data_IF_500746922629
#
_entry.id   IF_500746922629
#
_cell.length_a   1.000
_cell.length_b   1.000
_cell.length_c   1.000
_cell.angle_alpha   90.00
_cell.angle_beta   90.00
_cell.angle_gamma   90.00
#
_symmetry.space_group_name_H-M   'P 1'
#
loop_
_entity.id
_entity.type
_entity.pdbx_description
1 polymer ?
#
# COMPACT_ATOMS: atom_id res chain seq x y z
N UNK A 1 -16.00 25.28 28.24
CA UNK A 1 -15.41 24.04 27.69
C UNK A 1 -14.79 24.70 26.23
N UNK A 2 -13.65 25.41 26.01
CA UNK A 2 -13.45 25.97 24.60
C UNK A 2 -12.32 24.93 24.17
N UNK A 3 -13.01 24.92 22.67
CA UNK A 3 -12.29 24.11 21.45
C UNK A 3 -11.10 24.82 21.15
N UNK A 4 -9.60 24.38 21.20
CA UNK A 4 -9.16 24.95 19.95
C UNK A 4 -9.49 25.09 18.82
N UNK A 5 -9.96 25.21 18.20
CA UNK A 5 -9.98 25.07 16.58
C UNK A 5 -8.22 25.82 16.27
N UNK A 6 -7.74 24.93 16.37
CA UNK A 6 -6.18 24.92 15.74
C UNK A 6 -6.03 24.87 14.38
N UNK A 7 -6.75 25.74 13.62
CA UNK A 7 -5.80 26.11 12.70
C UNK A 7 -4.28 26.03 12.81
N UNK A 8 -3.64 25.50 11.49
CA UNK A 8 -1.98 25.48 11.30
C UNK A 8 -1.75 26.98 11.61
N UNK A 9 -1.08 27.21 12.93
CA UNK A 9 -0.07 28.27 13.25
C UNK A 9 0.76 28.91 12.31
N UNK A 10 0.61 29.29 11.53
CA UNK A 10 1.18 30.14 10.15
C UNK A 10 2.80 30.58 10.93
N UNK A 11 2.82 31.40 11.94
CA UNK A 11 3.82 31.45 12.36
C UNK A 11 5.11 30.31 12.77
N UNK A 12 4.28 29.07 13.12
CA UNK A 12 4.98 28.32 13.24
C UNK A 12 5.67 27.30 12.06
N UNK A 13 4.65 27.72 10.91
CA UNK A 13 4.94 27.12 9.58
C UNK A 13 5.95 27.70 8.85
N UNK A 14 6.08 29.24 9.25
CA UNK A 14 7.16 29.79 8.62
C UNK A 14 8.52 29.68 9.07
N UNK A 15 8.14 29.35 10.97
CA UNK A 15 9.60 28.85 11.23
C UNK A 15 9.99 27.56 10.80
N UNK A 16 9.09 26.91 10.81
CA UNK A 16 9.75 25.50 10.18
C UNK A 16 10.56 25.43 8.53
N UNK A 17 9.47 26.20 7.90
CA UNK A 17 10.33 26.41 6.53
C UNK A 17 11.72 27.24 6.65
N UNK A 18 11.62 28.04 7.53
CA UNK A 18 13.50 29.04 7.17
C UNK A 18 14.28 28.08 8.01
N UNK A 19 13.69 26.96 8.65
CA UNK A 19 14.68 26.09 9.47
C UNK A 19 14.80 24.64 8.73
N UNK A 20 14.47 24.92 7.20
CA UNK A 20 14.57 23.07 6.30
C UNK A 20 15.83 23.10 6.05
N UNK A 21 16.89 23.92 6.28
CA UNK A 21 18.42 23.27 6.18
C UNK A 21 18.66 23.09 7.33
N UNK A 22 18.01 22.74 8.51
CA UNK A 22 18.83 22.14 9.26
C UNK A 22 17.98 20.87 9.42
N UNK A 23 17.21 20.72 8.70
CA UNK A 23 17.02 19.03 8.34
C UNK A 23 18.10 18.40 7.74
N UNK A 24 18.33 18.65 7.08
CA UNK A 24 19.76 18.41 6.32
C UNK A 24 20.86 18.15 7.54
N UNK A 25 21.33 18.46 8.85
CA UNK A 25 21.69 18.18 10.08
C UNK A 25 21.40 16.91 10.55
N UNK A 26 20.20 16.42 10.35
CA UNK A 26 19.33 15.23 11.24
C UNK A 26 19.90 13.83 10.48
N UNK A 27 19.94 13.11 11.75
CA UNK A 27 20.49 11.37 11.25
C UNK A 27 18.79 11.18 10.82
N UNK A 28 19.16 10.40 9.55
CA UNK A 28 18.10 9.48 8.63
C UNK A 28 17.73 8.66 9.07
N UNK A 29 18.08 8.31 10.29
CA UNK A 29 17.58 7.26 11.18
C UNK A 29 16.36 8.01 12.20
N UNK A 30 16.83 9.00 12.46
CA UNK A 30 16.04 9.96 13.48
C UNK A 30 14.66 10.63 12.52
N UNK A 31 15.11 10.60 11.19
CA UNK A 31 14.27 11.48 10.51
C UNK A 31 13.03 10.28 9.77
N UNK A 32 13.43 9.23 9.97
CA UNK A 32 12.78 8.00 9.50
C UNK A 32 12.12 7.63 10.91
N UNK A 33 12.32 7.25 12.17
CA UNK A 33 11.26 7.43 13.43
C UNK A 33 10.30 8.25 13.45
N UNK A 34 10.95 9.35 13.16
CA UNK A 34 9.43 10.47 13.61
C UNK A 34 8.54 10.24 11.90
N UNK A 35 8.80 10.36 10.67
CA UNK A 35 7.96 10.17 10.20
C UNK A 35 7.13 8.85 10.03
N UNK A 36 8.03 7.99 10.56
CA UNK A 36 6.60 6.68 10.40
C UNK A 36 5.65 6.68 11.76
N UNK A 37 6.44 7.93 13.23
CA UNK A 37 6.04 7.78 14.04
C UNK A 37 3.97 8.82 13.94
N UNK A 38 4.85 10.58 12.87
CA UNK A 38 3.76 10.67 11.99
C UNK A 38 2.80 10.01 11.36
N UNK A 39 3.06 9.12 10.48
CA UNK A 39 2.09 8.49 9.42
C UNK A 39 1.44 7.37 10.34
N UNK A 40 1.91 6.77 11.42
CA UNK A 40 0.90 6.24 12.42
C UNK A 40 0.21 6.75 13.33
N UNK A 41 -0.13 8.26 13.47
CA UNK A 41 -1.10 8.43 14.12
C UNK A 41 -2.44 8.56 13.35
N UNK A 42 -3.74 8.84 14.15
CA UNK A 42 -4.90 8.86 13.83
C UNK A 42 -5.40 9.38 12.44
N UNK A 43 -4.76 10.38 12.57
CA UNK A 43 -5.02 11.34 11.31
C UNK A 43 -3.61 12.67 10.57
N UNK A 44 -2.73 11.67 10.04
CA UNK A 44 -1.74 12.60 9.91
C UNK A 44 -1.57 13.81 8.40
N UNK A 45 -3.14 13.49 7.98
CA UNK A 45 -2.77 14.52 6.95
C UNK A 45 -2.90 16.06 6.65
N UNK A 46 -3.45 16.83 7.88
CA UNK A 46 -3.32 17.99 7.90
C UNK A 46 -1.75 18.13 8.37
N UNK A 47 -0.56 18.09 9.10
CA UNK A 47 0.50 18.08 9.11
C UNK A 47 1.04 17.64 8.38
N UNK A 48 0.72 16.44 7.51
CA UNK A 48 1.90 16.38 6.16
C UNK A 48 1.21 17.17 4.91
N UNK A 49 -0.05 17.89 5.36
CA UNK A 49 0.08 18.83 3.63
C UNK A 49 0.49 20.06 4.18
N UNK A 50 0.50 20.48 5.69
CA UNK A 50 1.49 21.54 6.32
C UNK A 50 2.81 21.72 5.57
N UNK A 51 3.66 20.52 5.73
CA UNK A 51 4.82 20.17 5.67
C UNK A 51 5.09 19.90 4.20
N UNK A 52 4.18 19.63 3.14
CA UNK A 52 4.29 19.85 1.92
C UNK A 52 4.37 21.55 1.61
N UNK A 53 3.74 22.23 2.12
CA UNK A 53 3.35 23.84 1.87
C UNK A 53 4.72 24.59 2.63
N UNK A 54 5.50 23.79 3.33
CA UNK A 54 6.41 24.83 4.29
C UNK A 54 7.31 23.98 3.29
N UNK A 55 7.41 23.53 2.28
CA UNK A 55 8.98 22.86 1.88
C UNK A 55 9.71 21.71 2.84
N UNK A 56 9.02 21.26 3.85
CA UNK A 56 9.82 20.15 4.70
C UNK A 56 9.75 18.51 4.24
N UNK A 57 8.31 18.59 3.86
CA UNK A 57 8.27 17.14 2.99
C UNK A 57 8.92 16.94 1.84
N UNK A 58 9.12 18.07 0.60
CA UNK A 58 10.42 17.91 0.18
C UNK A 58 11.75 17.72 0.66
N UNK A 59 12.12 18.22 1.67
CA UNK A 59 13.49 18.16 2.27
C UNK A 59 13.77 17.08 2.73
N UNK A 60 12.17 16.31 3.38
CA UNK A 60 12.38 15.24 3.81
C UNK A 60 12.66 13.82 2.75
N UNK A 61 11.74 14.29 1.90
CA UNK A 61 11.06 13.08 1.37
C UNK A 61 11.14 13.49 -0.24
N UNK A 62 12.13 13.54 -1.47
CA UNK A 62 11.65 14.08 -2.72
C UNK A 62 10.84 13.31 -3.64
N UNK A 63 9.81 14.43 -4.25
CA UNK A 63 9.12 13.74 -5.31
C UNK A 63 7.79 13.03 -4.58
N UNK A 64 8.08 13.07 -2.85
CA UNK A 64 6.65 13.05 -2.44
C UNK A 64 5.59 13.86 -2.73
N UNK A 65 4.41 13.21 -2.15
CA UNK A 65 3.08 14.17 -2.36
C UNK A 65 1.62 13.59 -1.11
N UNK A 66 1.56 14.77 -0.76
CA UNK A 66 0.55 14.89 0.31
C UNK A 66 -1.32 14.53 -0.15
N UNK A 67 -1.35 14.71 -1.36
CA UNK A 67 -2.73 14.39 -1.97
C UNK A 67 -3.69 13.61 -1.70
N UNK A 68 -3.03 12.29 -1.95
CA UNK A 68 -3.39 10.92 -1.48
C UNK A 68 -3.87 10.32 -0.61
N UNK A 69 -2.86 11.30 1.17
CA UNK A 69 -2.96 10.91 2.10
C UNK A 69 -3.99 10.98 2.54
N UNK A 70 -5.27 12.31 2.71
CA UNK A 70 -6.38 12.31 3.26
C UNK A 70 -7.42 11.61 2.74
N UNK A 71 -7.24 11.29 1.46
CA UNK A 71 -8.13 10.31 1.06
C UNK A 71 -7.94 8.61 1.55
N UNK A 72 -6.77 7.95 1.30
CA UNK A 72 -6.42 7.14 2.35
C UNK A 72 -6.89 7.24 3.77
N UNK A 73 -6.68 8.08 4.28
CA UNK A 73 -6.69 7.99 5.80
C UNK A 73 -8.34 8.43 6.03
N UNK A 74 -9.07 8.67 5.16
CA UNK A 74 -10.73 8.53 5.00
C UNK A 74 -10.68 7.59 5.10
N UNK A 75 -10.76 6.53 4.08
CA UNK A 75 -10.86 5.30 3.34
C UNK A 75 -10.90 4.37 4.54
N UNK A 76 -9.30 4.26 5.06
CA UNK A 76 -9.35 3.96 6.02
C UNK A 76 -10.70 3.80 7.49
N UNK A 77 -10.95 4.96 7.54
CA UNK A 77 -11.97 5.02 8.49
C UNK A 77 -13.33 4.29 8.13
N UNK A 78 -13.82 4.66 6.97
CA UNK A 78 -14.99 4.18 6.17
C UNK A 78 -15.06 2.52 6.22
N UNK A 79 -13.56 2.03 6.72
CA UNK A 79 -13.05 0.35 6.70
C UNK A 79 -12.62 0.06 7.62
N UNK A 80 -12.78 0.76 8.86
CA UNK A 80 -12.15 -0.14 9.89
C UNK A 80 -10.84 -0.26 9.93
N UNK A 81 -10.00 0.38 9.22
CA UNK A 81 -8.70 -0.55 9.16
C UNK A 81 -7.80 0.51 10.02
N UNK A 82 -6.66 -0.05 10.39
CA UNK A 82 -5.74 0.38 12.02
C UNK A 82 -5.13 1.65 10.48
N UNK A 83 -4.45 2.40 11.24
CA UNK A 83 -3.49 3.07 11.11
C UNK A 83 -2.56 2.35 10.41
N UNK A 84 -1.58 2.69 9.08
CA UNK A 84 -0.45 1.90 8.46
C UNK A 84 0.43 2.50 8.01
N UNK A 85 1.31 2.96 8.48
CA UNK A 85 2.46 3.81 8.26
C UNK A 85 3.53 3.37 6.88
N UNK A 86 3.32 2.60 6.55
CA UNK A 86 4.29 2.07 5.45
C UNK A 86 2.72 2.30 4.29
N UNK A 87 1.76 1.38 4.87
CA UNK A 87 1.02 2.08 3.51
C UNK A 87 0.29 3.39 3.57
N UNK A 88 0.55 4.20 4.14
CA UNK A 88 0.70 5.56 4.20
C UNK A 88 1.57 6.43 3.53
N UNK A 89 2.94 5.67 4.01
CA UNK A 89 4.32 6.63 3.10
C UNK A 89 3.51 5.88 1.71
N UNK A 90 3.67 4.38 1.07
CA UNK A 90 3.29 4.51 -0.05
C UNK A 90 2.34 5.11 -0.79
N UNK A 91 1.30 5.71 -0.26
CA UNK A 91 0.13 6.84 -1.26
C UNK A 91 1.13 8.02 -1.63
N UNK A 92 1.94 8.63 0.16
CA UNK A 92 3.12 9.65 -0.55
C UNK A 92 3.84 9.91 -1.41
N UNK A 93 4.43 8.53 -1.73
CA UNK A 93 5.24 8.33 -2.86
C UNK A 93 7.03 8.68 -2.72
N UNK A 94 7.29 9.36 -3.98
CA UNK A 94 8.92 9.89 -3.21
C UNK A 94 9.75 8.99 -3.96
N UNK A 95 11.02 9.51 -3.40
CA UNK A 95 12.54 9.06 -4.21
C UNK A 95 13.08 8.46 -2.98
N UNK A 96 13.98 7.29 -3.46
CA UNK A 96 14.71 6.90 -2.36
C UNK A 96 14.09 6.73 -1.06
N UNK A 97 12.51 6.41 -1.03
CA UNK A 97 12.37 6.07 0.42
C UNK A 97 13.05 5.37 0.97
N UNK A 98 13.30 4.06 1.09
CA UNK A 98 13.73 3.23 1.58
C UNK A 98 15.26 3.63 2.24
N UNK A 99 15.95 3.87 1.41
CA UNK A 99 17.62 4.63 1.70
C UNK A 99 17.61 6.32 2.70
N UNK A 100 16.30 6.92 2.47
CA UNK A 100 16.30 8.20 2.86
C UNK A 100 15.34 8.05 4.22
N UNK A 101 14.61 7.31 5.07
CA UNK A 101 14.08 7.21 6.02
C UNK A 101 14.34 5.68 6.68
N UNK A 102 15.76 5.06 5.98
CA UNK A 102 16.25 3.89 6.67
C UNK A 102 15.15 3.15 6.87
N UNK A 103 14.46 2.53 6.17
CA UNK A 103 13.31 1.12 6.38
C UNK A 103 14.18 0.10 6.24
N UNK A 104 13.84 -0.77 7.33
CA UNK A 104 14.21 -2.15 7.25
C UNK A 104 13.82 -2.49 5.69
N UNK A 105 14.34 -3.79 5.95
CA UNK A 105 14.24 -4.48 4.56
C UNK A 105 12.87 -5.11 4.05
N UNK A 106 12.51 -5.58 5.29
CA UNK A 106 10.94 -6.51 5.16
C UNK A 106 10.24 -4.62 4.82
N UNK A 107 10.33 -3.65 5.40
CA UNK A 107 9.06 -2.46 5.04
C UNK A 107 9.40 -2.11 4.09
N UNK A 108 10.78 -2.33 3.49
CA UNK A 108 11.17 -1.69 2.05
C UNK A 108 10.27 -2.74 0.93
N UNK A 109 10.35 -3.63 1.01
CA UNK A 109 9.60 -4.67 0.34
C UNK A 109 8.43 -4.84 0.31
N UNK A 110 7.59 -4.05 1.23
CA UNK A 110 6.38 -3.98 1.82
C UNK A 110 6.00 -2.93 1.16
N UNK A 111 6.97 -2.13 1.23
CA UNK A 111 6.32 -0.63 0.55
C UNK A 111 6.43 -0.88 -1.24
N UNK A 112 7.63 -1.52 -1.76
CA UNK A 112 7.51 -1.89 -2.95
C UNK A 112 6.58 -2.47 -3.63
N UNK A 113 5.86 -3.81 -3.00
CA UNK A 113 5.37 -4.30 -3.26
C UNK A 113 3.43 -3.32 -3.29
N UNK A 114 3.24 -3.04 -2.22
CA UNK A 114 2.06 -1.76 -2.31
C UNK A 114 2.09 -0.84 -3.74
N UNK A 115 3.06 -0.41 -3.84
CA UNK A 115 2.90 0.68 -4.98
C UNK A 115 2.96 -0.04 -6.17
N UNK A 116 3.86 -1.44 -6.29
CA UNK A 116 3.38 -2.04 -7.52
C UNK A 116 2.01 -2.54 -7.84
N UNK A 117 1.63 -2.96 -6.88
CA UNK A 117 0.21 -3.96 -6.81
C UNK A 117 -0.76 -2.75 -7.11
N UNK A 118 -0.75 -1.63 -6.30
CA UNK A 118 -1.76 -0.65 -6.44
C UNK A 118 -1.51 0.03 -7.58
N UNK A 119 -0.87 0.06 -8.65
CA UNK A 119 -0.50 1.03 -9.99
C UNK A 119 -1.20 -0.35 -10.91
N UNK A 120 -1.33 -1.32 -11.02
CA UNK A 120 -1.48 -2.97 -11.27
C UNK A 120 -3.32 -3.19 -11.37
N UNK A 121 -3.93 -3.42 -12.43
CA UNK A 121 -5.46 -3.32 -12.39
C UNK A 121 -5.83 -4.97 -12.19
N UNK A 122 -4.98 -5.95 -11.12
CA UNK A 122 -5.43 -7.14 -10.60
C UNK A 122 -6.57 -6.64 -10.34
N UNK A 123 -7.15 -8.16 -10.03
CA UNK A 123 -8.77 -7.81 -9.13
C UNK A 123 -8.59 -8.09 -7.86
N UNK A 124 -9.32 -7.92 -6.89
CA UNK A 124 -9.17 -8.41 -5.42
C UNK A 124 -9.52 -9.38 -5.32
N UNK A 125 -10.23 -10.47 -5.90
CA UNK A 125 -9.98 -11.98 -5.50
C UNK A 125 -8.94 -12.36 -5.93
N UNK A 126 -8.55 -12.10 -6.97
CA UNK A 126 -6.76 -12.25 -7.16
C UNK A 126 -5.40 -12.03 -6.33
N UNK A 127 -6.09 -10.71 -5.88
CA UNK A 127 -5.18 -10.12 -4.88
C UNK A 127 -4.94 -10.89 -3.29
N UNK A 128 -6.38 -11.27 -3.47
CA UNK A 128 -6.77 -12.25 -2.08
C UNK A 128 -6.03 -13.25 -2.05
N UNK A 129 -5.86 -13.63 -2.62
CA UNK A 129 -5.08 -15.21 -3.57
C UNK A 129 -4.02 -14.98 -3.01
N UNK A 130 -3.34 -14.12 -4.09
CA UNK A 130 -1.83 -14.22 -3.72
C UNK A 130 -1.35 -13.60 -2.60
N UNK A 131 -2.06 -12.72 -1.66
CA UNK A 131 -1.49 -11.53 -0.81
C UNK A 131 -2.17 -12.00 0.25
N UNK A 132 -3.29 -12.30 0.92
CA UNK A 132 -4.45 -12.51 1.62
C UNK A 132 -5.12 -11.26 1.98
N UNK A 133 -6.21 -11.51 3.01
CA UNK A 133 -7.28 -10.43 2.79
C UNK A 133 -6.08 -9.07 3.22
N UNK A 134 -5.41 -9.50 4.59
CA UNK A 134 -4.83 -7.56 5.20
C UNK A 134 -4.13 -7.06 4.38
N UNK A 135 -2.88 -8.03 3.28
CA UNK A 135 -2.01 -7.07 2.57
C UNK A 135 -3.04 -6.38 1.13
N UNK A 136 -3.76 -7.63 0.83
CA UNK A 136 -4.70 -7.40 -0.44
C UNK A 136 -6.06 -6.18 -0.13
N UNK A 137 -5.86 -5.93 0.63
CA UNK A 137 -7.05 -4.54 1.36
C UNK A 137 -6.29 -3.38 1.64
N UNK A 138 -5.06 -3.54 2.03
CA UNK A 138 -4.13 -2.30 2.03
C UNK A 138 -3.70 -1.71 0.43
N UNK A 139 -3.42 -2.84 -0.54
CA UNK A 139 -3.41 -2.53 -1.70
C UNK A 139 -4.21 -1.81 -2.61
N UNK A 140 -6.34 -2.64 -2.49
CA UNK A 140 -7.11 -1.98 -2.37
C UNK A 140 -7.44 -0.38 -2.06
N UNK A 141 -6.97 -0.20 -0.54
CA UNK A 141 -7.15 0.68 -0.03
C UNK A 141 -6.15 1.81 -0.66
N UNK A 142 -4.97 1.47 -1.03
CA UNK A 142 -4.44 2.33 -1.30
C UNK A 142 -4.68 2.88 -3.31
N UNK A 143 -4.82 1.84 -3.87
CA UNK A 143 -5.30 1.91 -4.92
C UNK A 143 -6.59 2.92 -5.49
N UNK A 144 -7.56 2.96 -4.25
CA UNK A 144 -9.02 3.66 -3.92
C UNK A 144 -8.19 5.37 -3.87
N UNK A 145 -7.19 5.91 -3.16
CA UNK A 145 -7.34 6.62 -2.84
C UNK A 145 -6.02 7.52 -3.93
N UNK A 146 -4.79 6.76 -4.78
CA UNK A 146 -4.63 7.07 -5.44
C UNK A 146 -5.27 7.43 -6.75
N UNK A 147 -6.54 6.60 -6.93
CA UNK A 147 -7.46 6.96 -7.98
C UNK A 147 -8.18 7.63 -7.88
N UNK A 148 -8.82 8.36 -6.81
CA UNK A 148 -10.09 8.92 -6.25
C UNK A 148 -11.22 7.91 -6.10
N UNK A 149 -11.28 6.82 -5.73
CA UNK A 149 -12.22 6.32 -6.15
C UNK A 149 -13.16 5.78 -4.71
N UNK A 150 -14.11 5.44 -4.55
CA UNK A 150 -14.77 4.98 -3.50
C UNK A 150 -14.47 3.33 -3.03
N UNK A 151 -14.77 3.28 -1.46
CA UNK A 151 -14.53 1.80 -1.03
C UNK A 151 -16.02 1.31 -1.61
N UNK A 152 -15.58 0.08 -1.96
CA UNK A 152 -16.67 -0.80 -2.57
C UNK A 152 -16.84 -2.61 -1.51
N UNK A 153 -18.33 -2.56 -0.63
CA UNK A 153 -18.00 -3.89 -0.42
C UNK A 153 -18.15 -5.15 -0.46
N UNK A 154 -18.06 -4.61 -2.21
CA UNK A 154 -17.85 -5.58 -2.85
C UNK A 154 -16.69 -6.74 -3.24
N UNK A 155 -15.59 -5.54 -3.19
CA UNK A 155 -14.34 -5.44 -3.23
C UNK A 155 -13.47 -6.09 -1.70
N UNK A 156 -14.30 -6.44 -0.81
CA UNK A 156 -13.76 -6.84 0.28
C UNK A 156 -14.39 -8.45 0.48
N UNK A 157 -15.79 -8.71 -0.47
CA UNK A 157 -16.12 -9.67 -0.56
C UNK A 157 -15.54 -10.62 -1.69
N UNK A 158 -14.42 -10.19 -2.97
CA UNK A 158 -13.99 -10.68 -3.67
C UNK A 158 -12.52 -11.05 -3.31
N UNK A 159 -12.16 -9.97 -1.89
CA UNK A 159 -10.84 -10.01 -1.47
C UNK A 159 -11.07 -11.49 -0.84
N UNK A 160 -11.84 -11.88 -0.11
CA UNK A 160 -12.02 -12.91 0.69
C UNK A 160 -12.39 -14.22 0.27
N UNK A 161 -13.27 -14.32 -0.79
CA UNK A 161 -13.30 -15.44 -1.70
C UNK A 161 -11.57 -15.70 -1.99
N UNK A 162 -11.30 -14.78 -2.92
CA UNK A 162 -9.89 -14.97 -3.27
C UNK A 162 -9.03 -15.72 -2.64
N UNK A 163 -8.75 -15.19 -0.93
CA UNK A 163 -7.94 -15.70 0.21
C UNK A 163 -8.38 -16.97 0.82
N UNK A 164 -9.45 -17.52 0.48
CA UNK A 164 -9.90 -19.02 0.86
C UNK A 164 -10.19 -20.01 -0.62
N UNK A 165 -9.75 -19.30 -1.87
CA UNK A 165 -9.47 -20.32 -2.81
C UNK A 165 -8.53 -20.94 -2.70
N UNK A 166 -8.75 -22.34 -3.58
CA UNK A 166 -7.43 -23.48 -3.52
C UNK A 166 -7.21 -23.72 -5.19
N UNK A 167 -6.19 -23.66 -5.53
CA UNK A 167 -6.17 -24.15 -6.48
C UNK A 167 -5.98 -25.72 -6.65
N UNK A 168 -7.08 -26.19 -7.74
CA UNK A 168 -7.46 -27.57 -7.78
C UNK A 168 -6.37 -28.53 -8.42
N UNK A 169 -5.58 -28.21 -9.06
CA UNK A 169 -4.48 -29.06 -10.04
C UNK A 169 -3.16 -28.96 -9.27
N UNK A 170 -2.53 -30.26 -8.81
CA UNK A 170 -1.10 -30.60 -8.75
C UNK A 170 -0.24 -30.92 -9.97
N UNK A 171 0.82 -30.88 -9.35
CA UNK A 171 1.58 -31.44 -10.56
C UNK A 171 1.66 -32.89 -10.73
N UNK A 172 1.34 -33.73 -9.95
CA UNK A 172 0.65 -35.70 -10.16
C UNK A 172 0.07 -35.50 -10.94
N UNK A 173 -1.11 -34.53 -11.35
CA UNK A 173 -2.04 -34.70 -12.13
C UNK A 173 -1.83 -34.28 -14.00
N UNK A 174 -0.45 -33.96 -13.86
CA UNK A 174 -0.12 -33.59 -15.05
C UNK A 174 1.52 -34.68 -15.86
N UNK A 175 1.41 -35.54 -14.53
CA UNK A 175 2.69 -36.49 -14.99
C UNK A 175 2.16 -37.42 -15.17
N UNK A 176 3.33 -38.25 -16.54
CA UNK A 176 4.30 -37.70 -16.49
C UNK A 176 4.78 -37.19 -17.64
N UNK A 177 3.36 -36.27 -17.97
CA UNK A 177 3.57 -35.77 -19.40
C UNK A 177 4.63 -35.09 -19.75
N UNK A 178 4.22 -34.03 -18.39
CA UNK A 178 5.26 -32.91 -18.32
C UNK A 178 6.32 -33.24 -17.41
N UNK A 179 6.95 -32.54 -17.52
CA UNK A 179 8.45 -32.47 -16.57
C UNK A 179 9.00 -31.60 -16.38
N UNK A 180 9.97 -31.67 -15.01
CA UNK A 180 10.89 -30.17 -15.04
C UNK A 180 10.36 -28.39 -15.43
N UNK A 181 10.85 -28.11 -15.87
CA UNK A 181 10.50 -26.18 -16.31
C UNK A 181 9.31 -26.46 -17.42
N UNK A 182 8.61 -27.22 -17.99
CA UNK A 182 7.58 -27.37 -18.89
C UNK A 182 6.58 -27.98 -17.65
N UNK A 183 6.44 -28.95 -16.90
CA UNK A 183 5.75 -28.71 -15.38
C UNK A 183 5.40 -27.56 -14.90
N UNK A 184 6.09 -26.60 -14.40
CA UNK A 184 5.97 -25.44 -14.03
C UNK A 184 5.26 -24.52 -14.84
N UNK A 185 5.58 -24.26 -16.08
CA UNK A 185 4.73 -23.26 -17.12
C UNK A 185 3.59 -24.06 -17.30
N UNK A 186 3.31 -25.29 -17.14
CA UNK A 186 1.63 -25.63 -17.51
C UNK A 186 0.90 -25.34 -16.65
N UNK A 187 1.55 -25.94 -15.03
CA UNK A 187 0.83 -25.24 -13.84
C UNK A 187 0.48 -23.75 -13.90
N UNK A 188 1.44 -22.88 -13.68
CA UNK A 188 0.73 -21.81 -14.32
C UNK A 188 0.04 -21.36 -14.81
N UNK A 189 -0.07 -21.64 -16.19
CA UNK A 189 -0.84 -21.74 -17.26
C UNK A 189 -2.00 -22.23 -16.69
N UNK A 190 -2.26 -23.24 -16.29
CA UNK A 190 -3.67 -23.47 -15.50
C UNK A 190 -3.94 -22.46 -14.70
N UNK A 191 -3.08 -22.17 -13.64
CA UNK A 191 -3.51 -21.68 -12.40
C UNK A 191 -3.75 -19.92 -13.23
N UNK A 192 -3.42 -19.27 -13.41
CA UNK A 192 -3.98 -17.99 -14.34
C UNK A 192 -5.50 -18.48 -14.78
N UNK A 193 -5.73 -19.80 -15.90
CA UNK A 193 -7.07 -19.90 -16.56
C UNK A 193 -8.00 -20.07 -15.30
N UNK A 194 -7.40 -20.63 -14.51
CA UNK A 194 -8.62 -20.91 -13.11
C UNK A 194 -8.86 -19.49 -12.58
N UNK A 195 -7.57 -18.51 -12.47
CA UNK A 195 -8.16 -17.19 -11.49
C UNK A 195 -8.62 -16.51 -12.57
N UNK A 196 -8.90 -16.14 -13.73
CA UNK A 196 -9.23 -15.85 -14.97
C UNK A 196 -10.67 -16.03 -15.15
N UNK A 197 -11.07 -17.71 -14.55
CA UNK A 197 -12.75 -17.96 -14.63
C UNK A 197 -13.19 -17.01 -13.19
N UNK A 198 -12.58 -16.40 -12.37
CA UNK A 198 -12.36 -16.10 -10.84
C UNK A 198 -13.06 -17.75 -9.80
N UNK A 199 -12.01 -18.49 -10.05
CA UNK A 199 -12.04 -19.29 -9.35
C UNK A 199 -13.15 -20.42 -9.49
N UNK A 200 -14.06 -20.34 -10.54
CA UNK A 200 -15.05 -21.16 -10.97
C UNK A 200 -14.44 -22.54 -11.63
N UNK A 201 -13.29 -22.86 -12.46
CA UNK A 201 -13.20 -23.38 -13.02
C UNK A 201 -12.86 -24.98 -12.06
N UNK A 202 -13.31 -25.95 -12.31
CA UNK A 202 -12.85 -27.39 -11.69
C UNK A 202 -11.66 -27.95 -12.08
N UNK A 203 -11.29 -28.72 -11.18
CA UNK A 203 -10.00 -29.87 -11.80
C UNK A 203 -10.20 -30.75 -12.98
N UNK A 204 -11.05 -30.81 -13.62
CA UNK A 204 -11.57 -31.75 -14.38
C UNK A 204 -12.23 -30.34 -15.76
N UNK A 205 -12.30 -29.04 -15.23
CA UNK A 205 -12.26 -28.11 -16.77
C UNK A 205 -10.96 -27.69 -16.83
N UNK A 206 -10.05 -27.96 -16.14
CA UNK A 206 -8.74 -27.36 -16.57
C UNK A 206 -7.41 -28.58 -17.24
N UNK A 207 -8.11 -29.48 -16.84
CA UNK A 207 -7.06 -30.88 -17.39
C UNK A 207 -7.47 -31.06 -18.77
#
# INVERSE_FOLDING_TARGET
MATPRGGLDAEGLAACAGNVEGLARLSRERVGAEMRKLLGAPDPAPSVAAMQVAGVLHGVLPGSDARALALLVYLESETNAAPDAILRLAALGGEAVAERLRLSRAEARRLDLLRRAAAETTQAAELGYRHGVEEGRAILLLRAALLEMPWSARLAEDLDQGAKARFPVTAADLMPEYSGPALGERLQALERRWIESNFTLTRDDLL
#
